data_IF_480321828857
#
_entry.id   IF_480321828857
#
_cell.length_a   1.000
_cell.length_b   1.000
_cell.length_c   1.000
_cell.angle_alpha   90.00
_cell.angle_beta   90.00
_cell.angle_gamma   90.00
#
_symmetry.space_group_name_H-M   'P 1'
#
loop_
_entity.id
_entity.type
_entity.pdbx_description
1 polymer ?
#
# COMPACT_ATOMS: atom_id res chain seq x y z
N UNK A 1 48.73 56.32 45.12
CA UNK A 1 46.85 56.79 44.43
C UNK A 1 47.57 55.97 43.22
N UNK A 2 47.30 55.17 42.44
CA UNK A 2 47.09 55.01 41.08
C UNK A 2 46.10 54.39 40.67
N UNK A 3 45.38 55.20 39.58
CA UNK A 3 43.97 55.07 39.24
C UNK A 3 43.51 53.86 38.26
N UNK A 4 42.26 53.41 38.99
CA UNK A 4 41.94 51.99 38.13
C UNK A 4 41.31 52.33 36.83
N UNK A 5 42.08 51.11 35.76
CA UNK A 5 41.42 51.65 34.90
C UNK A 5 40.67 50.96 34.65
N UNK A 6 39.00 51.22 34.02
CA UNK A 6 37.85 50.31 34.02
C UNK A 6 37.89 49.99 32.91
N UNK A 7 38.19 48.30 32.22
CA UNK A 7 37.96 47.93 31.43
C UNK A 7 36.58 48.07 30.60
N UNK A 8 36.04 48.89 29.48
CA UNK A 8 34.97 48.93 28.87
C UNK A 8 34.95 47.01 28.07
N UNK A 9 33.78 46.69 28.55
CA UNK A 9 33.28 45.23 28.57
C UNK A 9 32.25 45.59 26.85
N UNK A 10 33.06 45.65 26.39
CA UNK A 10 32.40 45.92 24.45
C UNK A 10 31.52 44.39 24.96
N UNK A 11 30.37 44.51 25.31
CA UNK A 11 28.98 43.67 24.61
C UNK A 11 28.84 43.43 23.55
N UNK A 12 29.48 42.36 22.62
CA UNK A 12 29.00 42.24 21.02
C UNK A 12 27.45 41.85 21.16
N UNK A 13 26.62 42.91 20.70
CA UNK A 13 25.13 42.92 20.65
C UNK A 13 24.95 41.29 20.17
N UNK A 14 23.65 40.47 20.71
CA UNK A 14 23.91 39.40 20.32
C UNK A 14 23.25 39.12 18.72
N UNK A 15 23.96 38.38 17.78
CA UNK A 15 24.30 38.05 16.71
C UNK A 15 22.47 37.84 16.16
N UNK A 16 21.76 38.63 15.28
CA UNK A 16 20.29 37.95 15.13
C UNK A 16 20.05 36.60 14.86
N UNK A 17 19.27 36.25 15.90
CA UNK A 17 19.30 34.87 16.15
C UNK A 17 18.17 34.28 15.10
N UNK A 18 18.28 33.71 14.42
CA UNK A 18 17.09 33.01 13.12
C UNK A 18 16.26 32.50 13.80
N UNK A 19 15.36 32.71 13.72
CA UNK A 19 13.85 32.73 14.14
C UNK A 19 13.80 31.16 13.98
N UNK A 20 13.59 30.31 14.99
CA UNK A 20 13.38 28.52 14.44
C UNK A 20 12.01 28.93 13.20
N UNK A 21 12.42 27.41 12.20
CA UNK A 21 11.62 27.48 11.30
C UNK A 21 9.81 27.53 12.30
N UNK A 22 9.14 28.29 12.02
CA UNK A 22 7.59 28.22 12.36
C UNK A 22 7.08 26.58 12.29
N UNK A 23 6.99 26.45 13.33
CA UNK A 23 5.99 24.94 13.05
C UNK A 23 4.47 25.27 12.91
N UNK A 24 4.12 24.63 11.70
CA UNK A 24 2.36 24.48 11.46
C UNK A 24 1.93 23.20 12.38
N UNK A 25 1.46 23.99 13.29
CA UNK A 25 -0.07 23.12 13.98
C UNK A 25 -1.32 22.61 14.06
N UNK A 26 -1.90 21.58 13.57
CA UNK A 26 -3.68 21.40 13.44
C UNK A 26 -3.70 20.88 14.39
N UNK A 27 -4.74 21.59 15.24
CA UNK A 27 -4.87 21.07 16.65
C UNK A 27 -6.09 19.99 16.55
N UNK A 28 -7.11 19.60 14.95
CA UNK A 28 -7.44 18.57 14.83
C UNK A 28 -7.32 17.81 14.19
N UNK A 29 -5.77 17.82 14.45
CA UNK A 29 -5.06 16.31 13.17
C UNK A 29 -5.79 14.79 14.29
N UNK A 30 -5.63 14.86 15.78
CA UNK A 30 -5.91 13.45 16.01
C UNK A 30 -7.21 13.49 16.30
N UNK A 31 -8.01 14.50 16.04
CA UNK A 31 -9.52 14.06 15.72
C UNK A 31 -10.25 13.59 14.39
N UNK A 32 -8.85 14.37 13.28
CA UNK A 32 -9.49 13.98 12.23
C UNK A 32 -8.65 12.18 12.04
N UNK A 33 -7.58 11.65 12.91
CA UNK A 33 -6.78 10.48 12.73
C UNK A 33 -7.85 9.41 13.09
N UNK A 34 -8.98 10.31 14.16
CA UNK A 34 -9.65 8.85 14.88
C UNK A 34 -10.78 8.49 13.92
N UNK A 35 -10.90 9.48 13.06
CA UNK A 35 -11.86 8.99 11.78
C UNK A 35 -11.63 8.09 10.77
N UNK A 36 -10.41 8.05 10.60
CA UNK A 36 -9.44 6.60 9.91
C UNK A 36 -9.47 5.27 10.93
N UNK A 37 -9.85 5.57 11.97
CA UNK A 37 -10.30 4.23 12.77
C UNK A 37 -8.99 4.03 13.71
N UNK A 38 -8.44 5.07 14.09
CA UNK A 38 -7.69 4.71 15.32
C UNK A 38 -8.61 4.97 16.52
N UNK A 39 -7.55 3.81 17.78
CA UNK A 39 -8.24 4.00 18.96
C UNK A 39 -8.29 5.58 19.60
N UNK A 40 -8.25 6.03 20.81
CA UNK A 40 -8.13 6.88 21.43
C UNK A 40 -6.94 7.08 22.32
N UNK A 41 -5.77 7.63 21.20
CA UNK A 41 -4.23 7.75 21.53
C UNK A 41 -4.53 9.27 22.52
N UNK A 42 -4.95 9.66 23.11
CA UNK A 42 -5.06 10.38 24.37
C UNK A 42 -5.18 10.03 26.03
N UNK A 43 -5.15 8.84 25.46
CA UNK A 43 -4.74 8.08 26.87
C UNK A 43 -3.06 7.65 26.99
N UNK A 44 -2.43 7.90 25.64
CA UNK A 44 -1.06 7.58 26.33
C UNK A 44 -0.27 8.94 26.85
N UNK A 45 0.32 8.40 27.70
CA UNK A 45 1.08 9.43 28.35
C UNK A 45 2.82 9.45 28.48
N UNK A 46 3.01 9.07 27.07
CA UNK A 46 4.25 8.50 26.60
C UNK A 46 5.33 7.60 27.71
N UNK A 47 5.14 6.37 28.18
CA UNK A 47 5.84 6.08 28.98
C UNK A 47 6.66 5.51 28.23
N UNK A 48 7.00 5.26 27.11
CA UNK A 48 8.09 4.52 25.95
C UNK A 48 7.83 2.60 26.03
N UNK A 49 6.86 2.30 26.23
CA UNK A 49 6.97 0.73 26.89
C UNK A 49 7.36 0.43 24.95
N UNK A 50 6.32 0.93 23.99
CA UNK A 50 5.93 0.76 22.63
C UNK A 50 7.69 1.25 21.97
N UNK A 51 7.91 1.66 22.30
CA UNK A 51 9.33 2.39 21.70
C UNK A 51 10.18 1.11 22.49
N UNK A 52 10.61 0.38 23.61
CA UNK A 52 11.31 -0.48 23.95
C UNK A 52 11.43 -2.39 23.76
N UNK A 53 9.90 -2.07 23.36
CA UNK A 53 9.82 -3.90 22.50
C UNK A 53 9.90 -3.77 20.88
N UNK A 54 9.69 -2.29 20.22
CA UNK A 54 9.51 -2.79 19.02
C UNK A 54 10.94 -2.70 18.12
N UNK A 55 11.01 -3.76 17.27
CA UNK A 55 12.51 -4.03 16.58
C UNK A 55 12.79 -3.15 15.63
N UNK A 56 12.00 -2.08 15.40
CA UNK A 56 11.92 -0.94 14.19
C UNK A 56 12.44 0.26 15.06
N UNK A 57 12.68 0.21 16.19
CA UNK A 57 13.40 0.97 17.42
C UNK A 57 14.48 1.22 17.67
N UNK A 58 15.45 1.13 16.17
CA UNK A 58 16.74 1.49 16.26
C UNK A 58 17.63 2.52 16.69
N UNK A 59 18.70 2.73 17.74
CA UNK A 59 19.42 3.90 18.22
C UNK A 59 18.18 5.17 18.75
N UNK A 60 18.61 5.73 18.17
CA UNK A 60 17.82 7.19 19.06
C UNK A 60 16.44 7.55 18.46
N UNK A 61 15.77 5.89 17.45
CA UNK A 61 14.41 5.92 17.54
C UNK A 61 13.79 6.09 18.56
N UNK A 62 12.38 6.46 18.33
CA UNK A 62 11.26 7.12 19.15
C UNK A 62 10.20 6.44 18.67
N UNK A 63 10.42 5.54 17.81
CA UNK A 63 9.06 4.71 16.99
C UNK A 63 8.84 3.64 17.92
N UNK A 64 7.38 3.36 17.71
CA UNK A 64 6.42 3.83 17.64
C UNK A 64 5.95 5.09 18.23
N UNK A 65 6.18 5.70 19.31
CA UNK A 65 5.89 6.62 20.61
C UNK A 65 6.05 8.22 19.83
N UNK A 66 6.75 8.32 19.07
CA UNK A 66 6.92 9.66 18.10
C UNK A 66 5.80 10.12 17.37
N UNK A 67 5.25 9.17 16.47
CA UNK A 67 4.17 9.02 15.64
C UNK A 67 3.09 9.43 16.44
N UNK A 68 2.73 9.01 17.37
CA UNK A 68 1.91 9.80 18.98
C UNK A 68 1.72 10.54 18.96
N UNK A 69 3.01 11.01 19.17
CA UNK A 69 3.22 12.48 19.73
C UNK A 69 3.27 13.18 19.17
N UNK A 70 3.67 13.17 17.52
CA UNK A 70 3.28 14.25 16.43
C UNK A 70 1.59 14.43 16.31
N UNK A 71 1.23 13.16 16.49
CA UNK A 71 -0.40 13.66 16.74
C UNK A 71 -1.18 14.63 17.66
N UNK A 72 -1.02 14.37 18.88
CA UNK A 72 -1.11 15.03 20.17
C UNK A 72 -0.64 16.19 19.99
N UNK A 73 -0.01 16.69 19.93
CA UNK A 73 0.78 18.15 19.66
C UNK A 73 0.30 18.48 18.42
N UNK A 74 -0.67 18.01 17.37
CA UNK A 74 -1.11 18.57 15.75
C UNK A 74 0.01 18.69 14.52
N UNK A 75 1.36 18.13 14.86
CA UNK A 75 2.65 18.23 14.19
C UNK A 75 1.89 17.22 12.59
N UNK A 76 1.18 17.69 11.88
CA UNK A 76 0.83 17.21 10.73
C UNK A 76 1.28 16.52 9.97
N UNK A 77 2.47 17.52 9.25
CA UNK A 77 3.64 17.63 8.35
C UNK A 77 4.60 16.60 9.02
N UNK A 78 4.99 16.94 10.00
CA UNK A 78 6.00 15.89 11.28
C UNK A 78 5.42 14.50 10.76
N UNK A 79 4.37 14.04 10.82
CA UNK A 79 3.38 13.10 10.92
C UNK A 79 3.91 12.44 9.05
N UNK A 80 2.62 12.87 8.39
CA UNK A 80 2.56 12.47 7.04
C UNK A 80 4.39 12.62 6.05
N UNK A 81 5.23 13.36 6.68
CA UNK A 81 6.55 13.16 6.22
C UNK A 81 7.43 12.23 7.12
N UNK A 82 7.03 11.81 7.55
CA UNK A 82 7.52 10.24 8.34
C UNK A 82 8.00 9.43 7.34
N UNK A 83 8.87 8.99 6.94
CA UNK A 83 9.95 7.03 6.84
C UNK A 83 9.11 6.37 7.51
N UNK A 84 9.63 6.31 8.70
CA UNK A 84 9.01 5.54 9.75
C UNK A 84 7.70 5.10 9.34
N UNK A 85 6.47 5.76 9.59
CA UNK A 85 5.21 5.55 9.73
C UNK A 85 5.07 4.06 8.37
N UNK A 86 5.58 4.52 7.56
CA UNK A 86 5.65 3.13 6.44
C UNK A 86 6.51 1.77 6.80
N UNK A 87 7.30 2.07 8.00
CA UNK A 87 8.02 0.89 7.91
C UNK A 87 7.82 -0.09 9.13
N UNK A 88 6.52 0.46 9.96
CA UNK A 88 5.80 -0.14 10.40
C UNK A 88 5.07 -1.85 9.91
N UNK A 89 5.03 -3.23 10.28
CA UNK A 89 4.36 -4.11 9.67
C UNK A 89 3.07 -4.91 10.81
N UNK A 90 2.61 -3.85 11.37
CA UNK A 90 1.38 -3.83 12.06
C UNK A 90 1.34 -5.12 12.90
N UNK A 91 2.46 -5.49 13.66
CA UNK A 91 2.18 -6.95 13.97
C UNK A 91 1.56 -6.98 15.17
N UNK A 92 0.96 -5.52 15.76
CA UNK A 92 0.55 -5.74 17.17
C UNK A 92 1.40 -5.59 18.94
N UNK A 93 1.98 -6.15 18.55
CA UNK A 93 3.18 -6.10 20.12
C UNK A 93 2.91 -4.77 20.52
N UNK A 94 3.40 -3.59 20.17
CA UNK A 94 3.07 -2.62 21.27
C UNK A 94 1.79 -2.25 21.47
N UNK A 95 0.52 -2.50 20.66
CA UNK A 95 -0.52 -2.34 22.03
C UNK A 95 -1.05 -3.33 22.59
N UNK A 96 -0.43 -4.89 22.68
CA UNK A 96 -0.76 -5.97 23.54
C UNK A 96 0.55 -5.47 24.85
N UNK A 97 1.24 -5.05 24.99
CA UNK A 97 1.76 -4.61 26.00
C UNK A 97 1.88 -3.06 26.60
N UNK A 98 0.44 -2.03 25.95
CA UNK A 98 0.25 -1.24 26.61
C UNK A 98 -0.44 -0.77 27.89
N UNK A 99 0.44 -0.33 29.04
CA UNK A 99 -0.17 -0.47 30.20
C UNK A 99 -1.79 0.69 29.92
N UNK A 100 -1.78 1.60 29.45
CA UNK A 100 -2.96 2.47 29.27
C UNK A 100 -3.75 1.89 28.19
N UNK A 101 -3.58 0.96 27.50
CA UNK A 101 -4.50 0.44 26.09
C UNK A 101 -4.95 1.40 25.28
N UNK A 102 -3.73 2.36 25.26
CA UNK A 102 -3.75 3.53 23.88
C UNK A 102 -3.58 2.92 22.65
N UNK A 103 -3.74 1.85 22.31
CA UNK A 103 -3.27 1.29 20.98
C UNK A 103 -2.63 1.41 19.69
N UNK A 104 -1.44 1.53 20.40
CA UNK A 104 -0.68 1.86 19.11
C UNK A 104 -0.35 1.14 17.64
N UNK A 105 -0.88 0.14 17.63
CA UNK A 105 -0.89 -0.24 16.52
C UNK A 105 -2.04 0.17 15.34
N UNK A 106 -3.33 0.22 16.04
CA UNK A 106 -4.20 0.86 15.29
C UNK A 106 -4.38 2.37 14.99
N UNK A 107 -3.37 3.12 15.73
CA UNK A 107 -3.36 4.30 15.79
C UNK A 107 -1.90 4.15 14.00
N UNK A 108 -1.15 3.48 14.23
CA UNK A 108 -0.07 3.42 13.00
C UNK A 108 -1.14 3.10 12.13
N UNK A 109 -2.06 1.55 11.83
CA UNK A 109 -2.89 1.61 10.87
C UNK A 109 -3.50 2.89 10.10
N UNK A 110 -4.36 3.41 11.45
CA UNK A 110 -4.89 4.53 11.46
C UNK A 110 -4.33 6.17 10.52
N UNK A 111 -3.07 6.14 10.90
CA UNK A 111 -2.27 7.11 10.55
C UNK A 111 -1.87 7.02 9.39
N UNK A 112 -1.34 5.75 8.98
CA UNK A 112 -1.34 5.65 7.38
C UNK A 112 -2.57 5.91 6.15
N UNK A 113 -3.64 5.26 6.55
CA UNK A 113 -4.82 5.72 5.93
C UNK A 113 -5.05 7.20 6.37
N UNK A 114 -4.41 8.13 6.82
CA UNK A 114 -4.54 9.45 7.05
C UNK A 114 -3.45 9.98 5.86
N UNK A 115 -2.50 9.49 6.16
CA UNK A 115 -1.54 10.12 4.94
C UNK A 115 -1.47 9.85 3.76
N UNK A 116 -2.07 8.52 3.21
CA UNK A 116 -2.97 8.32 1.78
C UNK A 116 -3.65 9.33 1.25
N UNK A 117 -4.89 9.35 2.77
CA UNK A 117 -5.69 10.17 1.95
C UNK A 117 -5.21 11.86 2.45
N UNK A 118 -4.08 12.17 2.76
CA UNK A 118 -3.32 13.83 2.71
C UNK A 118 -2.26 13.65 1.04
N UNK A 119 -1.92 12.39 0.33
CA UNK A 119 -1.36 12.98 -0.38
C UNK A 119 -2.52 12.75 -2.15
N UNK A 120 -3.62 12.14 -1.82
CA UNK A 120 -5.02 12.12 -2.53
C UNK A 120 -5.02 13.32 -2.76
N UNK A 121 -5.00 13.91 -3.96
CA UNK A 121 -6.25 15.33 -4.10
C UNK A 121 -7.54 15.36 -4.93
N UNK A 122 -8.13 13.72 -4.61
CA UNK A 122 -9.35 13.69 -5.28
C UNK A 122 -10.05 13.69 -3.95
N UNK A 123 -9.92 13.64 -3.02
CA UNK A 123 -10.46 13.17 -1.44
C UNK A 123 -11.12 11.72 -1.74
N UNK A 124 -10.58 11.00 -2.41
CA UNK A 124 -11.39 9.73 -3.02
C UNK A 124 -10.81 8.88 -1.41
N UNK A 125 -9.92 8.76 -1.24
CA UNK A 125 -9.02 8.05 -0.73
C UNK A 125 -9.82 8.29 0.75
N UNK A 126 -10.24 9.65 1.28
CA UNK A 126 -10.52 10.18 2.28
C UNK A 126 -12.06 9.33 2.52
N UNK A 127 -12.50 9.10 1.07
CA UNK A 127 -14.29 9.06 1.51
C UNK A 127 -14.52 7.59 1.87
N UNK A 128 -13.92 6.67 1.04
CA UNK A 128 -13.36 5.47 1.05
C UNK A 128 -13.02 4.87 2.71
N UNK A 129 -12.45 5.59 3.22
CA UNK A 129 -11.68 5.46 4.60
C UNK A 129 -12.13 6.03 5.53
N UNK A 130 -13.30 6.92 5.35
CA UNK A 130 -14.17 7.44 6.92
C UNK A 130 -15.55 7.56 6.26
N UNK A 131 -16.19 6.97 5.54
CA UNK A 131 -17.54 7.07 4.90
C UNK A 131 -18.09 5.78 4.26
N UNK A 132 -18.25 4.49 5.52
CA UNK A 132 -18.34 3.53 4.31
C UNK A 132 -19.89 3.34 4.27
N UNK A 133 -20.90 4.17 4.11
CA UNK A 133 -21.78 3.90 3.29
C UNK A 133 -21.60 4.93 1.97
N UNK A 134 -20.78 5.64 1.76
CA UNK A 134 -20.89 6.86 0.30
C UNK A 134 -19.70 5.98 -0.16
N UNK A 135 -18.71 5.24 1.00
CA UNK A 135 -18.02 4.70 -0.27
C UNK A 135 -18.34 3.19 -0.83
N UNK A 136 -19.69 2.40 -0.16
CA UNK A 136 -20.09 1.60 -0.76
C UNK A 136 -20.88 1.99 -2.02
N UNK A 137 -21.54 2.64 -1.93
CA UNK A 137 -22.09 3.58 -3.22
C UNK A 137 -21.11 3.52 -4.28
N UNK A 138 -20.19 4.66 -4.18
CA UNK A 138 -19.36 4.86 -4.67
C UNK A 138 -18.58 3.46 -5.50
N UNK A 139 -18.47 2.37 -4.90
CA UNK A 139 -17.90 1.46 -5.34
C UNK A 139 -18.94 0.71 -6.02
N UNK A 140 -20.17 0.10 -5.82
CA UNK A 140 -21.19 -0.30 -6.61
C UNK A 140 -21.51 0.38 -7.75
N UNK A 141 -21.52 1.87 -7.68
CA UNK A 141 -21.73 2.77 -8.95
C UNK A 141 -20.33 2.67 -10.01
N UNK A 142 -19.14 2.26 -9.35
CA UNK A 142 -18.28 1.79 -10.50
C UNK A 142 -18.05 0.81 -10.93
N UNK A 143 -18.58 -0.24 -10.02
CA UNK A 143 -18.71 -1.52 -10.85
C UNK A 143 -19.72 -1.68 -11.52
N UNK A 144 -20.72 -1.17 -11.25
CA UNK A 144 -22.23 -0.99 -12.49
C UNK A 144 -21.35 0.02 -13.53
N UNK A 145 -21.22 1.03 -13.62
CA UNK A 145 -20.39 2.21 -14.87
C UNK A 145 -19.33 1.10 -15.60
N UNK A 146 -18.65 -0.01 -14.95
CA UNK A 146 -17.99 -0.54 -15.99
C UNK A 146 -18.69 -1.63 -16.64
N UNK A 147 -19.60 -2.26 -15.92
CA UNK A 147 -20.07 -2.87 -16.50
C UNK A 147 -21.06 -2.74 -17.54
N UNK A 148 -21.68 -2.22 -17.18
CA UNK A 148 -22.86 -0.81 -18.54
C UNK A 148 -22.00 -1.00 -19.32
N UNK A 149 -20.84 0.13 -19.32
CA UNK A 149 -20.22 0.40 -20.54
C UNK A 149 -19.27 -0.97 -21.27
N UNK A 150 -18.91 -1.83 -20.66
CA UNK A 150 -18.37 -3.13 -21.63
C UNK A 150 -20.07 -3.55 -22.20
N UNK A 151 -20.96 -3.40 -21.32
CA UNK A 151 -22.12 -4.18 -21.98
C UNK A 151 -22.79 -3.65 -22.89
N UNK A 152 -22.80 -2.30 -22.92
CA UNK A 152 -22.84 -1.61 -24.06
C UNK A 152 -22.51 -1.84 -25.82
N UNK A 153 -21.41 -2.50 -25.60
CA UNK A 153 -20.56 -2.68 -26.64
C UNK A 153 -20.41 -4.25 -26.95
N UNK A 154 -21.88 -5.20 -26.47
CA UNK A 154 -21.24 -6.65 -26.21
C UNK A 154 -21.80 -6.76 -27.93
N UNK A 155 -21.62 -7.74 -28.07
CA UNK A 155 -21.60 -8.91 -28.99
C UNK A 155 -22.23 -10.03 -29.40
N UNK A 156 -22.00 -10.77 -30.02
CA UNK A 156 -23.28 -11.98 -30.02
C UNK A 156 -22.53 -13.19 -29.06
N UNK A 157 -23.13 -13.64 -28.08
CA UNK A 157 -23.10 -15.02 -27.38
C UNK A 157 -23.11 -16.14 -28.28
N UNK A 158 -21.98 -16.69 -28.71
CA UNK A 158 -22.06 -18.19 -29.31
C UNK A 158 -22.06 -19.53 -28.28
N UNK A 159 -23.41 -20.33 -28.49
CA UNK A 159 -23.73 -21.31 -27.77
C UNK A 159 -22.75 -22.62 -27.56
N UNK A 160 -22.13 -22.39 -29.22
CA UNK A 160 -21.07 -23.80 -29.76
C UNK A 160 -19.88 -23.47 -28.77
N UNK A 161 -19.31 -22.57 -28.79
CA UNK A 161 -17.62 -22.33 -28.36
C UNK A 161 -18.04 -20.80 -27.10
N UNK A 162 -17.47 -20.86 -25.86
CA UNK A 162 -17.13 -19.30 -25.74
C UNK A 162 -16.40 -18.70 -25.66
N UNK A 163 -16.92 -17.61 -26.61
CA UNK A 163 -16.39 -16.41 -27.26
C UNK A 163 -15.78 -15.55 -27.18
N UNK A 164 -15.31 -15.19 -25.64
CA UNK A 164 -15.00 -14.13 -24.66
C UNK A 164 -14.99 -12.84 -25.13
N UNK A 165 -14.35 -12.44 -26.42
CA UNK A 165 -13.89 -11.60 -27.42
C UNK A 165 -15.32 -11.16 -28.71
N UNK A 166 -15.44 -12.31 -28.54
CA UNK A 166 -17.16 -11.81 -29.89
C UNK A 166 -18.19 -11.30 -28.98
N UNK A 167 -18.26 -11.45 -27.75
CA UNK A 167 -18.54 -10.73 -26.66
C UNK A 167 -18.75 -9.85 -26.03
N UNK A 168 -17.59 -9.15 -25.62
CA UNK A 168 -17.18 -8.16 -25.04
C UNK A 168 -15.26 -7.97 -25.94
N UNK A 169 -15.50 -6.64 -27.17
CA UNK A 169 -14.63 -6.57 -27.65
C UNK A 169 -13.39 -6.71 -27.01
N UNK A 170 -11.76 -6.81 -27.36
CA UNK A 170 -10.96 -6.92 -26.46
C UNK A 170 -10.22 -5.53 -27.14
N UNK A 171 -10.72 -4.62 -27.92
CA UNK A 171 -9.92 -3.46 -28.06
C UNK A 171 -10.60 -2.29 -27.41
N UNK A 172 -11.80 -2.81 -26.67
CA UNK A 172 -12.16 -2.40 -25.68
C UNK A 172 -11.77 -2.36 -24.29
N UNK A 173 -11.82 -3.69 -24.07
CA UNK A 173 -11.07 -4.26 -22.47
C UNK A 173 -9.56 -3.63 -22.52
N UNK A 174 -8.42 -3.64 -23.82
CA UNK A 174 -7.38 -3.06 -23.54
C UNK A 174 -7.11 -1.61 -23.43
N UNK A 175 -8.22 -0.97 -24.31
CA UNK A 175 -8.49 0.98 -24.03
C UNK A 175 -8.84 1.18 -23.11
N UNK A 176 -9.74 0.67 -22.39
CA UNK A 176 -10.30 0.72 -21.02
C UNK A 176 -8.92 0.51 -20.32
N UNK A 177 -8.48 -0.50 -20.07
CA UNK A 177 -7.25 -0.69 -19.50
C UNK A 177 -5.87 0.00 -19.38
N UNK A 178 -5.74 0.72 -20.58
CA UNK A 178 -4.64 1.91 -20.95
C UNK A 178 -5.44 3.00 -20.29
N UNK A 179 -6.53 3.56 -20.47
CA UNK A 179 -6.64 4.66 -20.05
C UNK A 179 -6.83 4.69 -18.64
N UNK A 180 -7.49 3.44 -17.82
CA UNK A 180 -7.31 3.36 -15.97
C UNK A 180 -6.13 3.75 -15.56
N UNK A 181 -5.29 2.42 -16.37
CA UNK A 181 -3.80 2.46 -15.57
C UNK A 181 -2.66 3.81 -15.69
N UNK A 182 -3.36 5.05 -16.62
CA UNK A 182 -2.69 6.00 -16.97
C UNK A 182 -3.18 6.61 -16.08
N UNK A 183 -4.54 6.69 -15.76
CA UNK A 183 -5.30 7.49 -14.51
C UNK A 183 -4.79 7.41 -13.26
N UNK A 184 -4.37 5.87 -12.97
CA UNK A 184 -3.50 5.16 -11.44
C UNK A 184 -2.21 5.42 -11.32
N UNK A 185 -1.36 5.85 -12.58
CA UNK A 185 -0.06 6.02 -13.01
C UNK A 185 -0.11 7.48 -12.50
N UNK A 186 -0.82 8.28 -13.09
CA UNK A 186 -0.91 9.99 -12.61
C UNK A 186 -1.09 10.13 -11.03
N UNK A 187 -1.87 9.72 -10.40
CA UNK A 187 -2.41 9.80 -9.48
C UNK A 187 -1.40 9.19 -7.94
N UNK A 188 -0.65 7.93 -8.72
CA UNK A 188 0.38 7.39 -8.01
C UNK A 188 1.30 9.04 -7.83
N UNK A 189 2.12 8.85 -9.00
CA UNK A 189 3.45 10.12 -9.35
C UNK A 189 2.67 11.05 -8.39
N UNK A 190 1.56 11.79 -8.50
CA UNK A 190 0.79 13.49 -7.61
C UNK A 190 1.41 12.94 -6.43
N UNK A 191 0.76 11.88 -5.97
CA UNK A 191 1.12 10.48 -4.23
C UNK A 191 2.12 10.87 -4.29
N UNK A 192 3.05 10.25 -4.71
CA UNK A 192 4.35 9.80 -4.44
C UNK A 192 5.41 11.64 -4.55
N UNK A 193 5.18 12.12 -5.72
CA UNK A 193 5.86 13.15 -5.81
C UNK A 193 5.45 14.08 -4.06
N UNK A 194 4.36 13.93 -3.52
CA UNK A 194 3.76 14.85 -2.15
C UNK A 194 4.45 14.44 -1.28
N UNK A 195 4.74 12.97 -1.05
CA UNK A 195 5.59 12.21 -0.38
C UNK A 195 7.04 12.86 -0.01
N UNK A 196 7.66 12.18 -1.36
CA UNK A 196 8.93 12.24 -1.31
C UNK A 196 9.43 14.21 -1.35
N UNK A 197 8.63 15.10 -1.94
CA UNK A 197 8.88 16.75 -1.23
C UNK A 197 8.39 16.26 0.58
N UNK A 198 7.67 16.25 1.13
CA UNK A 198 7.44 15.68 2.02
C UNK A 198 9.26 15.32 2.80
N UNK A 199 9.48 13.87 2.65
CA UNK A 199 10.44 13.36 3.28
C UNK A 199 11.61 14.34 2.89
N UNK A 200 11.95 14.85 1.84
CA UNK A 200 13.00 15.30 0.94
C UNK A 200 13.14 16.73 2.31
N UNK A 201 12.09 17.35 2.43
CA UNK A 201 12.10 18.46 3.19
C UNK A 201 12.78 18.08 4.50
N UNK A 202 12.26 17.29 5.45
CA UNK A 202 12.27 17.20 6.43
C UNK A 202 14.03 16.20 6.81
N UNK A 203 14.44 15.14 6.26
CA UNK A 203 15.34 14.62 6.49
C UNK A 203 16.71 15.73 5.65
N UNK A 204 16.49 16.53 4.64
CA UNK A 204 17.44 17.58 4.63
C UNK A 204 18.08 17.10 3.08
N UNK A 205 17.29 15.82 2.30
CA UNK A 205 17.77 15.33 1.29
C UNK A 205 17.51 16.40 0.28
N UNK A 206 18.65 16.10 -0.52
CA UNK A 206 18.64 17.07 -2.14
C UNK A 206 18.45 15.71 -3.28
N UNK A 207 17.82 16.13 -4.08
CA UNK A 207 18.16 15.23 -5.31
C UNK A 207 19.03 15.04 -5.86
N UNK A 208 19.97 15.86 -5.87
CA UNK A 208 21.62 15.66 -6.29
C UNK A 208 22.30 14.71 -4.99
N UNK A 209 21.91 14.71 -3.89
CA UNK A 209 22.33 13.45 -2.45
C UNK A 209 22.01 12.33 -3.58
N UNK A 210 20.69 11.64 -3.98
CA UNK A 210 20.66 10.88 -4.55
C UNK A 210 21.14 10.51 -5.55
N UNK A 211 21.11 11.10 -6.80
CA UNK A 211 21.81 11.00 -8.16
C UNK A 211 23.13 11.59 -8.23
N UNK A 212 24.17 12.26 -7.50
CA UNK A 212 24.54 13.41 -8.00
C UNK A 212 26.08 13.01 -6.91
N UNK A 213 26.91 13.33 -7.49
CA UNK A 213 28.63 12.75 -6.44
C UNK A 213 29.10 11.56 -6.31
N UNK A 214 30.33 11.55 -6.42
CA UNK A 214 31.08 9.48 -6.22
C UNK A 214 30.45 8.83 -5.66
N UNK A 215 29.99 7.79 -6.19
CA UNK A 215 29.24 6.61 -5.31
C UNK A 215 27.91 6.85 -5.46
N UNK A 216 27.13 8.06 -5.61
CA UNK A 216 25.55 8.15 -5.37
C UNK A 216 24.86 6.91 -6.08
N UNK A 217 25.47 6.68 -7.16
CA UNK A 217 24.17 5.12 -7.83
C UNK A 217 24.65 4.67 -7.21
N UNK A 218 25.64 4.05 -7.07
CA UNK A 218 25.69 2.35 -6.02
C UNK A 218 25.26 2.36 -5.05
N UNK A 219 25.30 3.41 -4.41
CA UNK A 219 24.15 3.83 -2.87
C UNK A 219 22.65 4.04 -3.62
N UNK A 220 22.38 4.64 -4.38
CA UNK A 220 21.00 4.43 -4.93
C UNK A 220 20.56 3.27 -4.94
N UNK A 221 21.35 2.33 -6.12
CA UNK A 221 21.33 1.21 -6.33
C UNK A 221 20.80 0.01 -5.50
N UNK A 222 21.79 0.52 -4.07
CA UNK A 222 21.85 -0.73 -3.07
C UNK A 222 20.56 -0.40 -2.48
N UNK A 223 20.14 0.58 -2.35
CA UNK A 223 19.31 0.94 -1.36
C UNK A 223 17.35 1.02 -1.90
N UNK A 224 17.60 0.80 -3.34
CA UNK A 224 16.48 0.80 -4.06
C UNK A 224 16.69 -1.25 -3.76
N UNK A 225 17.43 -1.87 -4.40
CA UNK A 225 17.22 -3.26 -4.01
C UNK A 225 17.00 -3.20 -2.76
N UNK A 226 17.66 -3.00 -1.33
CA UNK A 226 17.23 -3.37 -0.13
C UNK A 226 15.56 -2.98 0.17
N UNK A 227 14.93 -2.01 -0.46
CA UNK A 227 13.57 -1.47 -0.58
C UNK A 227 12.96 -2.42 -1.40
N UNK A 228 12.99 -2.87 -2.36
CA UNK A 228 12.06 -3.12 -3.31
C UNK A 228 12.63 -4.77 -3.49
N UNK A 229 13.43 -5.34 -3.60
CA UNK A 229 13.79 -6.79 -3.33
C UNK A 229 13.82 -7.39 -2.42
N UNK A 230 14.51 -6.61 -1.21
CA UNK A 230 14.19 -7.70 0.43
C UNK A 230 13.43 -7.45 1.08
N UNK A 231 13.02 -5.76 1.20
CA UNK A 231 11.75 -5.72 2.08
C UNK A 231 10.57 -5.87 1.57
N UNK A 232 10.34 -4.91 0.47
CA UNK A 232 8.78 -5.33 0.06
C UNK A 232 8.94 -6.55 -0.65
N UNK A 233 9.02 -6.86 -1.83
CA UNK A 233 9.03 -8.38 -2.39
C UNK A 233 9.52 -9.28 -1.21
N UNK A 234 10.81 -9.54 -0.70
CA UNK A 234 11.38 -10.60 -0.45
C UNK A 234 10.31 -10.94 1.06
N UNK A 235 10.14 -9.41 1.75
CA UNK A 235 9.08 -9.30 2.53
C UNK A 235 10.06 -9.82 3.83
N UNK A 236 11.31 -9.42 3.92
CA UNK A 236 12.59 -9.93 4.97
C UNK A 236 12.15 -10.04 6.66
N UNK A 237 12.06 -8.61 6.90
CA UNK A 237 11.70 -8.03 8.48
C UNK A 237 9.84 -8.70 8.45
N UNK A 238 9.31 -8.70 8.11
CA UNK A 238 7.75 -8.86 7.93
C UNK A 238 7.76 -10.88 8.36
N UNK A 239 8.44 -11.43 7.38
CA UNK A 239 9.09 -12.77 8.15
C UNK A 239 9.42 -13.27 9.24
N UNK A 240 10.59 -12.34 9.84
CA UNK A 240 11.01 -12.32 10.65
C UNK A 240 10.53 -11.86 12.16
N UNK A 241 10.17 -10.61 12.03
CA UNK A 241 9.68 -9.67 13.16
C UNK A 241 8.19 -10.11 13.71
N UNK A 242 7.72 -11.68 12.98
CA UNK A 242 6.12 -12.60 13.53
C UNK A 242 6.56 -12.56 15.23
N UNK A 243 7.70 -12.55 15.90
CA UNK A 243 7.49 -13.09 17.50
C UNK A 243 7.19 -14.19 17.96
N UNK A 244 7.29 -14.93 19.00
CA UNK A 244 7.23 -16.48 19.32
C UNK A 244 5.83 -17.21 19.17
N UNK A 245 5.09 -16.04 19.20
CA UNK A 245 3.60 -16.70 19.04
C UNK A 245 3.43 -17.03 17.51
N UNK A 246 3.76 -16.39 16.17
CA UNK A 246 4.07 -17.01 14.78
C UNK A 246 4.84 -18.10 14.48
N UNK A 247 5.65 -18.87 15.51
CA UNK A 247 6.73 -19.50 15.32
C UNK A 247 5.49 -21.00 15.80
N UNK A 248 4.51 -20.74 16.16
CA UNK A 248 3.70 -22.20 16.86
C UNK A 248 2.94 -22.45 15.49
N UNK A 249 2.38 -21.11 14.90
CA UNK A 249 1.37 -21.74 13.52
C UNK A 249 1.44 -22.29 12.63
N UNK A 250 0.86 -23.27 12.25
CA UNK A 250 1.69 -24.02 10.81
C UNK A 250 2.01 -22.88 10.20
N UNK A 251 2.67 -23.20 9.26
CA UNK A 251 3.43 -22.54 7.82
C UNK A 251 2.63 -21.91 6.78
N UNK A 252 1.13 -22.51 6.50
CA UNK A 252 0.33 -22.30 5.62
C UNK A 252 -0.58 -21.10 6.09
N UNK A 253 -0.57 -21.11 7.91
CA UNK A 253 -1.53 -19.93 8.77
C UNK A 253 -0.52 -18.29 8.83
N UNK A 254 0.74 -18.74 8.55
CA UNK A 254 1.91 -17.41 8.89
C UNK A 254 1.24 -16.55 8.18
N UNK A 255 1.01 -15.48 8.46
CA UNK A 255 0.87 -14.04 8.05
C UNK A 255 1.41 -13.59 7.21
N UNK A 256 2.94 -13.55 7.35
CA UNK A 256 3.51 -13.38 6.02
C UNK A 256 3.80 -14.17 5.13
N UNK A 257 3.35 -15.79 5.15
CA UNK A 257 2.84 -16.47 4.22
C UNK A 257 1.83 -15.87 3.26
N UNK A 258 0.91 -16.02 4.00
CA UNK A 258 -0.73 -15.25 3.67
C UNK A 258 -0.53 -14.07 2.61
N UNK A 259 0.52 -13.09 3.62
CA UNK A 259 0.04 -11.91 2.75
C UNK A 259 1.26 -11.96 1.09
N UNK A 260 2.00 -12.72 1.41
CA UNK A 260 3.27 -12.78 0.57
C UNK A 260 2.89 -13.94 -0.98
N UNK A 261 1.21 -14.95 -0.13
CA UNK A 261 1.08 -15.72 -1.63
C UNK A 261 0.05 -14.57 -2.16
N UNK A 262 -0.88 -13.85 -1.52
CA UNK A 262 -1.81 -12.48 -1.86
C UNK A 262 -1.24 -11.23 -3.06
N UNK A 263 0.57 -11.12 -2.33
CA UNK A 263 0.89 -10.37 -3.04
C UNK A 263 1.50 -10.78 -4.62
N UNK A 264 2.21 -12.17 -4.27
CA UNK A 264 2.84 -12.72 -5.38
C UNK A 264 1.78 -12.76 -6.47
N UNK A 265 0.91 -13.45 -5.96
CA UNK A 265 -0.08 -14.14 -6.97
C UNK A 265 -0.99 -12.59 -7.38
N UNK A 266 -1.34 -11.63 -7.15
CA UNK A 266 -1.56 -10.32 -7.64
C UNK A 266 -0.65 -10.23 -8.76
N UNK A 267 0.89 -9.93 -8.67
CA UNK A 267 2.21 -9.81 -9.36
C UNK A 267 1.70 -10.50 -10.24
N UNK A 268 1.66 -11.59 -10.20
CA UNK A 268 1.98 -12.60 -11.14
C UNK A 268 0.71 -13.11 -12.20
N UNK A 269 -0.16 -12.23 -11.55
CA UNK A 269 -1.68 -12.31 -12.51
C UNK A 269 -1.01 -11.30 -13.53
N UNK A 270 -0.84 -10.47 -12.98
CA UNK A 270 -0.48 -8.93 -13.76
C UNK A 270 0.43 -9.06 -14.64
N UNK A 271 1.53 -9.98 -14.14
CA UNK A 271 2.66 -10.25 -15.34
C UNK A 271 2.06 -11.35 -16.19
N UNK A 272 1.18 -12.00 -15.99
CA UNK A 272 0.47 -12.94 -16.94
C UNK A 272 -0.13 -12.31 -18.30
N UNK A 273 -0.96 -11.13 -17.35
CA UNK A 273 -2.41 -9.85 -18.56
C UNK A 273 -0.79 -9.57 -19.56
N UNK A 274 0.42 -8.59 -18.89
CA UNK A 274 1.20 -8.18 -19.40
C UNK A 274 1.86 -9.08 -21.13
N UNK A 275 1.97 -9.97 -20.39
CA UNK A 275 2.95 -11.41 -21.38
C UNK A 275 1.78 -11.91 -22.13
N UNK A 276 0.51 -11.87 -21.95
CA UNK A 276 -0.58 -13.05 -22.67
C UNK A 276 -0.85 -11.72 -23.92
N UNK A 277 -0.94 -10.13 -23.33
CA UNK A 277 -1.04 -9.36 -24.55
C UNK A 277 0.17 -8.92 -25.35
N UNK A 278 0.95 -8.80 -25.13
CA UNK A 278 2.64 -8.75 -25.35
C UNK A 278 2.45 -9.59 -26.65
N UNK A 279 2.03 -11.06 -26.58
CA UNK A 279 2.57 -12.06 -27.22
C UNK A 279 1.48 -12.28 -28.39
N UNK A 280 0.29 -11.53 -28.12
CA UNK A 280 -0.92 -10.74 -28.71
C UNK A 280 -0.15 -9.91 -30.18
N UNK A 281 0.38 -9.15 -29.47
CA UNK A 281 0.94 -7.55 -30.36
C UNK A 281 2.01 -8.67 -31.26
N UNK A 282 2.64 -9.08 -30.79
CA UNK A 282 4.01 -9.71 -31.78
C UNK A 282 3.40 -10.67 -32.77
N UNK A 283 2.33 -11.62 -32.83
CA UNK A 283 1.60 -12.06 -33.26
C UNK A 283 2.49 -13.60 -32.85
N UNK A 284 2.49 -13.81 -31.93
CA UNK A 284 2.93 -15.01 -31.97
C UNK A 284 2.17 -16.06 -31.21
N UNK A 285 0.65 -15.41 -30.40
CA UNK A 285 -0.68 -15.86 -30.09
C UNK A 285 -1.90 -15.07 -30.60
N UNK A 286 -2.98 -15.80 -31.66
CA UNK A 286 -3.86 -15.24 -32.15
C UNK A 286 -4.87 -15.03 -30.80
N UNK A 287 -5.31 -13.58 -31.37
CA UNK A 287 -6.62 -13.30 -29.58
C UNK A 287 -7.81 -14.29 -29.68
N UNK A 288 -7.93 -14.42 -28.06
CA UNK A 288 -8.98 -15.09 -28.08
C UNK A 288 -8.67 -16.92 -28.35
N UNK A 289 -7.87 -17.41 -28.70
CA UNK A 289 -7.88 -18.82 -28.84
C UNK A 289 -7.30 -19.55 -27.45
N UNK A 290 -8.51 -20.60 -27.48
CA UNK A 290 -8.03 -21.01 -25.76
C UNK A 290 -6.83 -21.84 -26.19
N UNK A 291 -6.07 -21.76 -24.72
CA UNK A 291 -4.60 -22.38 -25.14
C UNK A 291 -4.47 -23.09 -23.68
N UNK A 292 -4.05 -24.96 -23.99
CA UNK A 292 -3.86 -25.74 -23.11
C UNK A 292 -3.77 -25.53 -21.58
N UNK A 293 -3.82 -25.53 -20.47
CA UNK A 293 -3.57 -24.94 -18.97
C UNK A 293 -1.77 -25.21 -18.74
N UNK A 294 -1.21 -25.74 -19.09
CA UNK A 294 -0.21 -25.72 -19.41
C UNK A 294 0.87 -24.87 -20.26
N UNK A 295 0.38 -24.20 -20.93
CA UNK A 295 0.70 -22.65 -21.64
C UNK A 295 1.51 -22.07 -20.61
N UNK A 296 2.84 -21.57 -21.14
CA UNK A 296 3.69 -20.94 -19.72
C UNK A 296 3.01 -19.58 -19.29
N UNK A 297 2.19 -19.12 -20.03
CA UNK A 297 1.55 -17.89 -19.52
C UNK A 297 0.23 -18.17 -18.84
N UNK A 298 -0.26 -19.13 -19.37
CA UNK A 298 -1.85 -19.82 -18.82
C UNK A 298 -1.48 -20.46 -17.45
N UNK A 299 -0.06 -21.13 -17.22
CA UNK A 299 -0.01 -21.75 -16.14
C UNK A 299 0.28 -20.55 -15.22
N UNK A 300 1.16 -19.53 -15.57
CA UNK A 300 1.92 -18.54 -14.36
C UNK A 300 0.23 -18.30 -14.08
N UNK A 301 -0.88 -17.64 -14.84
CA UNK A 301 -1.79 -17.40 -14.31
C UNK A 301 -2.82 -17.96 -13.49
N UNK A 302 -3.22 -19.23 -13.71
CA UNK A 302 -3.61 -20.10 -12.70
C UNK A 302 -2.75 -20.28 -11.65
N UNK A 303 -1.63 -20.29 -11.73
CA UNK A 303 -1.07 -20.70 -10.28
C UNK A 303 -0.96 -19.11 -9.44
N UNK A 304 -0.65 -17.90 -10.15
CA UNK A 304 -0.98 -16.88 -9.51
C UNK A 304 -2.29 -16.54 -9.12
N UNK A 305 -3.07 -16.82 -9.23
CA UNK A 305 -4.60 -16.76 -8.87
C UNK A 305 -4.78 -17.59 -8.12
N UNK A 306 -4.62 -19.18 -7.86
CA UNK A 306 -4.94 -19.62 -6.73
C UNK A 306 -3.86 -19.73 -5.45
N UNK A 307 -2.71 -19.11 -5.69
CA UNK A 307 -1.73 -18.16 -4.43
C UNK A 307 -2.77 -16.82 -3.79
N UNK A 308 -3.18 -16.11 -5.04
CA UNK A 308 -3.81 -14.99 -4.25
C UNK A 308 -5.19 -15.06 -3.87
N UNK A 309 -6.08 -15.98 -4.51
CA UNK A 309 -7.76 -16.66 -4.28
C UNK A 309 -7.49 -17.21 -2.55
N UNK A 310 -6.14 -17.88 -2.16
CA UNK A 310 -5.98 -18.89 -1.08
C UNK A 310 -5.99 -17.66 -0.09
N UNK A 311 -4.86 -16.53 -0.48
CA UNK A 311 -4.06 -16.03 0.42
C UNK A 311 -5.27 -14.61 0.53
N UNK A 312 -6.20 -13.98 0.08
CA UNK A 312 -7.33 -13.32 0.04
C UNK A 312 -8.14 -14.14 0.77
N UNK A 313 -8.74 -15.23 0.90
CA UNK A 313 -9.58 -16.35 1.47
C UNK A 313 -9.02 -16.38 2.89
N UNK A 314 -8.11 -16.58 3.58
CA UNK A 314 -7.42 -16.61 4.41
C UNK A 314 -7.48 -14.98 5.50
N UNK A 315 -7.09 -14.08 4.47
CA UNK A 315 -7.29 -12.50 5.20
C UNK A 315 -8.71 -12.52 5.25
N UNK A 316 -9.66 -12.67 4.71
CA UNK A 316 -11.12 -13.00 5.01
C UNK A 316 -11.62 -13.63 5.90
N UNK A 317 -11.48 -14.55 6.26
CA UNK A 317 -11.28 -15.53 7.64
C UNK A 317 -10.59 -15.15 8.48
N UNK A 318 -9.55 -14.58 8.60
CA UNK A 318 -8.81 -14.15 9.86
C UNK A 318 -9.93 -12.54 10.75
N UNK A 319 -9.86 -12.27 9.47
CA UNK A 319 -11.01 -10.81 9.44
C UNK A 319 -12.50 -11.07 9.99
N UNK A 320 -12.82 -12.03 9.72
CA UNK A 320 -14.03 -12.36 10.10
C UNK A 320 -14.23 -12.89 11.58
N UNK A 321 -13.33 -13.88 12.17
CA UNK A 321 -12.96 -14.09 13.14
C UNK A 321 -12.09 -13.56 14.43
N UNK A 322 -11.95 -12.25 13.64
CA UNK A 322 -11.16 -11.07 14.67
C UNK A 322 -9.51 -12.11 15.55
N UNK A 323 -8.95 -12.68 14.41
CA UNK A 323 -7.69 -13.80 15.03
C UNK A 323 -6.91 -12.97 15.07
N UNK A 324 -6.42 -11.83 15.01
CA UNK A 324 -5.14 -11.07 15.54
C UNK A 324 -5.51 -9.35 15.81
N UNK A 325 -5.07 -8.60 15.98
CA UNK A 325 -4.89 -6.93 15.81
C UNK A 325 -5.62 -6.70 14.84
N UNK A 326 -4.48 -6.70 13.54
CA UNK A 326 -4.62 -6.12 12.13
C UNK A 326 -6.16 -6.58 11.92
N UNK A 327 -6.38 -7.67 12.32
CA UNK A 327 -7.84 -8.21 11.72
C UNK A 327 -9.33 -7.28 12.30
N UNK A 328 -9.12 -7.26 13.81
CA UNK A 328 -9.76 -6.40 14.50
C UNK A 328 -10.12 -4.86 14.07
N UNK A 329 -8.84 -4.48 13.60
CA UNK A 329 -8.89 -2.80 13.45
C UNK A 329 -9.13 -2.54 11.80
N UNK A 330 -10.01 -3.48 10.70
CA UNK A 330 -10.35 -3.21 9.43
C UNK A 330 -11.45 -2.24 9.59
N UNK A 331 -11.48 -1.23 8.16
CA UNK A 331 -12.32 -0.23 7.72
C UNK A 331 -12.75 -1.26 6.68
N UNK A 332 -14.01 -0.08 6.42
CA UNK A 332 -14.06 -0.48 4.88
C UNK A 332 -13.51 -0.39 3.72
N UNK A 333 -12.32 0.40 3.82
CA UNK A 333 -11.56 0.21 2.76
C UNK A 333 -10.43 -0.86 2.38
N UNK A 334 -10.18 -1.90 4.29
CA UNK A 334 -9.73 -2.97 3.80
C UNK A 334 -10.51 -4.05 3.65
N UNK A 335 -11.74 -4.05 3.83
CA UNK A 335 -12.68 -4.90 3.14
C UNK A 335 -13.04 -4.72 1.91
N UNK A 336 -13.13 -3.62 1.72
CA UNK A 336 -13.31 -3.21 -0.19
C UNK A 336 -12.28 -3.77 -1.02
N UNK A 337 -11.11 -3.66 -0.52
CA UNK A 337 -9.81 -4.50 -1.19
C UNK A 337 -9.86 -5.78 -1.61
N UNK A 338 -10.10 -6.36 0.23
CA UNK A 338 -10.27 -8.19 -0.13
C UNK A 338 -11.15 -8.67 -0.74
N UNK A 339 -12.44 -7.84 -1.02
CA UNK A 339 -13.74 -8.30 -1.48
C UNK A 339 -13.33 -8.30 -3.07
N UNK A 340 -12.37 -7.00 -3.56
CA UNK A 340 -12.41 -6.59 -5.01
C UNK A 340 -11.01 -7.95 -5.20
N UNK A 341 -10.80 -8.03 -4.42
CA UNK A 341 -9.02 -9.07 -4.89
C UNK A 341 -10.08 -10.16 -4.63
N UNK A 342 -10.50 -10.87 -4.12
CA UNK A 342 -11.25 -12.23 -3.78
C UNK A 342 -12.25 -12.29 -4.79
N UNK A 343 -13.44 -11.38 -5.44
CA UNK A 343 -14.35 -11.68 -6.81
C UNK A 343 -13.73 -11.53 -7.79
N UNK A 344 -12.54 -10.75 -7.91
CA UNK A 344 -11.48 -10.91 -9.36
C UNK A 344 -10.95 -12.58 -8.96
N UNK A 345 -10.48 -12.83 -8.21
CA UNK A 345 -10.00 -14.34 -8.86
C UNK A 345 -10.83 -15.05 -8.67
N UNK A 346 -11.93 -15.46 -8.42
CA UNK A 346 -13.13 -16.40 -7.86
C UNK A 346 -13.46 -16.11 -9.18
N UNK A 347 -14.11 -15.07 -9.61
CA UNK A 347 -14.56 -14.86 -11.18
C UNK A 347 -13.62 -15.71 -12.51
N UNK A 348 -11.86 -15.60 -12.19
CA UNK A 348 -10.94 -15.51 -13.32
C UNK A 348 -11.50 -16.83 -13.39
N UNK A 349 -11.29 -17.45 -12.08
CA UNK A 349 -11.31 -19.43 -12.31
C UNK A 349 -12.29 -20.06 -12.68
N UNK A 350 -14.14 -19.39 -12.48
CA UNK A 350 -15.21 -19.32 -13.21
C UNK A 350 -15.18 -19.39 -14.42
N UNK A 351 -14.03 -18.42 -15.05
CA UNK A 351 -14.48 -18.59 -16.80
C UNK A 351 -13.53 -19.06 -17.10
N UNK A 352 -12.37 -19.25 -16.13
CA UNK A 352 -11.16 -20.75 -16.80
C UNK A 352 -11.96 -22.18 -16.73
N UNK A 353 -12.63 -22.14 -15.78
CA UNK A 353 -13.45 -23.79 -15.77
C UNK A 353 -14.50 -23.45 -16.80
N UNK A 354 -15.32 -22.47 -17.37
CA UNK A 354 -16.32 -22.74 -17.93
C UNK A 354 -15.85 -23.03 -19.56
N UNK A 355 -14.10 -21.95 -19.48
CA UNK A 355 -13.70 -22.30 -20.79
C UNK A 355 -12.89 -23.76 -21.25
N UNK A 356 -13.10 -24.73 -20.43
CA UNK A 356 -12.32 -26.34 -20.49
C UNK A 356 -13.60 -27.02 -20.39
N UNK A 357 -15.09 -26.69 -20.08
CA UNK A 357 -16.25 -27.36 -20.45
C UNK A 357 -16.32 -28.35 -21.51
N UNK A 358 -16.78 -29.41 -21.99
CA UNK A 358 -16.85 -29.96 -22.91
C UNK A 358 -18.03 -29.04 -23.47
N UNK A 359 -19.21 -28.35 -22.62
CA UNK A 359 -20.56 -27.89 -23.68
C UNK A 359 -20.48 -26.81 -22.57
N UNK A 360 -19.51 -25.37 -23.44
CA UNK A 360 -19.55 -24.34 -22.53
C UNK A 360 -20.88 -23.86 -21.61
N UNK A 361 -20.66 -23.07 -21.00
CA UNK A 361 -22.41 -22.47 -20.43
C UNK A 361 -22.04 -21.32 -21.02
N UNK A 362 -23.59 -20.76 -21.27
CA UNK A 362 -23.92 -19.20 -21.39
C UNK A 362 -23.52 -18.05 -19.80
N UNK A 363 -23.81 -18.75 -19.09
CA UNK A 363 -23.21 -18.03 -18.32
C UNK A 363 -21.35 -17.54 -18.23
N UNK A 364 -20.84 -18.00 -18.73
CA UNK A 364 -19.26 -17.64 -18.84
C UNK A 364 -19.50 -16.28 -19.14
N UNK A 365 -20.41 -16.10 -19.92
CA UNK A 365 -20.15 -14.37 -20.73
C UNK A 365 -20.63 -13.25 -19.56
N UNK A 366 -21.76 -13.75 -18.87
CA UNK A 366 -21.69 -12.75 -17.74
C UNK A 366 -20.89 -12.57 -16.50
N UNK A 367 -19.83 -13.80 -16.31
CA UNK A 367 -19.04 -14.02 -15.35
C UNK A 367 -17.63 -13.15 -15.70
N UNK A 368 -17.58 -13.27 -17.31
CA UNK A 368 -16.67 -12.18 -17.46
C UNK A 368 -16.79 -10.62 -17.79
N UNK A 369 -18.05 -10.08 -18.34
CA UNK A 369 -18.80 -8.89 -17.65
C UNK A 369 -18.54 -8.57 -16.49
N UNK A 370 -18.78 -9.31 -15.46
CA UNK A 370 -18.46 -9.05 -13.92
C UNK A 370 -16.98 -8.58 -13.83
N UNK A 371 -16.23 -10.00 -14.11
CA UNK A 371 -14.74 -10.43 -14.30
C UNK A 371 -13.96 -8.86 -14.42
N UNK A 372 -14.44 -8.45 -16.06
CA UNK A 372 -13.62 -7.33 -16.40
C UNK A 372 -14.29 -6.11 -15.46
N UNK A 373 -15.08 -5.73 -15.39
CA UNK A 373 -15.56 -4.63 -14.55
C UNK A 373 -14.81 -4.15 -13.56
N UNK A 374 -15.18 -5.31 -12.24
CA UNK A 374 -14.39 -5.51 -10.95
C UNK A 374 -13.01 -5.51 -11.20
N UNK A 375 -12.01 -6.52 -12.36
CA UNK A 375 -10.83 -6.23 -12.19
C UNK A 375 -9.97 -4.55 -12.72
N UNK A 376 -11.50 -3.86 -13.59
CA UNK A 376 -10.61 -2.56 -13.68
C UNK A 376 -11.19 -1.95 -12.61
N UNK A 377 -12.39 -1.97 -11.78
CA UNK A 377 -12.51 -1.37 -10.78
C UNK A 377 -11.27 -1.48 -9.54
N UNK A 378 -10.91 -2.33 -8.95
CA UNK A 378 -9.92 -2.90 -8.03
C UNK A 378 -8.31 -2.24 -8.89
N UNK A 379 -8.10 -2.42 -10.10
CA UNK A 379 -6.85 -1.28 -10.81
C UNK A 379 -7.14 0.19 -10.48
N UNK A 380 -8.48 0.68 -10.42
CA UNK A 380 -8.94 1.64 -10.54
C UNK A 380 -8.69 2.35 -8.80
N UNK A 381 -8.87 1.83 -8.46
CA UNK A 381 -9.07 2.35 -6.86
C UNK A 381 -7.33 1.96 -6.14
N UNK A 382 -6.82 1.18 -6.94
CA UNK A 382 -5.41 1.17 -5.93
C UNK A 382 -4.69 2.15 -5.58
N UNK A 383 -4.21 3.48 -6.03
CA UNK A 383 -3.78 4.50 -5.29
C UNK A 383 -5.12 5.17 -3.85
N UNK A 384 -6.24 4.50 -3.62
CA UNK A 384 -7.35 5.59 -2.66
C UNK A 384 -7.60 4.68 -2.15
N UNK A 385 -7.28 3.38 -1.62
CA UNK A 385 -7.67 2.26 -1.09
C UNK A 385 -6.37 1.66 -0.05
N UNK A 386 -6.67 0.37 0.65
CA UNK A 386 -5.50 -0.20 1.08
C UNK A 386 -4.26 -0.56 0.41
N UNK A 387 -4.16 -0.89 -0.84
CA UNK A 387 -3.40 -1.24 -2.23
C UNK A 387 -1.72 -0.12 -2.26
N UNK A 388 -2.94 1.12 -1.93
CA UNK A 388 -1.79 2.56 -1.92
C UNK A 388 -0.25 2.10 -1.20
N UNK A 389 -0.43 1.00 0.19
CA UNK A 389 0.75 1.20 0.91
C UNK A 389 1.86 0.34 -0.36
N UNK A 390 1.13 -0.53 -1.22
CA UNK A 390 2.29 -1.31 -2.18
C UNK A 390 3.15 -0.08 -2.97
N UNK A 391 2.81 1.45 -3.20
CA UNK A 391 3.43 2.24 -3.52
C UNK A 391 4.33 3.07 -2.77
N UNK A 392 3.70 3.51 -1.26
CA UNK A 392 3.98 4.28 -0.96
C UNK A 392 4.93 3.83 0.11
N UNK A 393 4.77 2.08 0.21
CA UNK A 393 6.06 1.79 1.47
C UNK A 393 6.99 1.92 0.85
N UNK A 394 7.52 0.98 -0.58
CA UNK A 394 8.86 1.12 -1.29
C UNK A 394 9.74 2.14 -0.99
N UNK A 395 8.88 2.85 -1.48
CA UNK A 395 9.89 4.52 -1.60
C UNK A 395 10.33 4.85 0.06
N UNK A 396 9.29 4.66 0.69
CA UNK A 396 9.78 5.28 2.36
C UNK A 396 11.05 4.32 2.46
N UNK A 397 10.88 3.26 2.39
CA UNK A 397 11.94 1.64 2.69
C UNK A 397 13.26 2.63 1.98
N UNK A 398 13.61 3.08 0.54
CA UNK A 398 14.40 3.61 -0.07
C UNK A 398 14.82 4.75 0.49
N UNK A 399 14.46 5.34 1.03
CA UNK A 399 14.92 6.73 1.94
C UNK A 399 15.40 6.05 3.27
N UNK A 400 14.65 5.01 3.93
CA UNK A 400 15.22 4.54 5.22
C UNK A 400 16.60 3.97 4.62
N UNK A 401 16.57 2.87 3.75
CA UNK A 401 18.12 2.38 3.63
C UNK A 401 18.93 3.60 2.54
N UNK A 402 18.82 4.21 2.28
CA UNK A 402 19.72 5.57 1.94
C UNK A 402 20.47 6.09 3.49
N UNK A 403 19.18 6.42 4.06
CA UNK A 403 19.90 7.10 5.30
C UNK A 403 21.36 6.32 5.89
N UNK A 404 20.65 4.82 5.83
CA UNK A 404 21.40 4.09 6.46
C UNK A 404 22.97 3.70 6.19
N UNK A 405 22.93 3.72 4.41
CA UNK A 405 24.25 3.52 4.01
C UNK A 405 25.00 5.14 4.00
N UNK A 406 24.70 5.79 4.37
CA UNK A 406 25.12 7.88 4.40
C UNK A 406 26.13 7.30 6.17
N UNK A 407 25.42 6.81 7.03
CA UNK A 407 25.81 6.61 8.04
C UNK A 407 26.91 5.66 8.72
N UNK A 408 26.74 4.80 7.93
CA UNK A 408 27.94 3.86 7.46
C UNK A 408 29.05 3.44 6.84
N UNK A 409 29.55 5.39 5.56
CA UNK A 409 29.92 5.52 5.32
C UNK A 409 31.09 6.68 5.99
N UNK A 410 30.07 7.26 7.08
CA UNK A 410 30.64 8.32 8.19
C UNK A 410 31.25 8.15 9.46
N UNK A 411 31.66 6.72 9.63
CA UNK A 411 31.96 5.78 10.71
C UNK A 411 33.32 5.25 10.18
#
# INVERSE_FOLDING_TARGET
>A
MTPLIADEVHVESPEAAVAPPSVRLDPDLLSDIKRFGAADVSACFSCGNCTAICPLSDGDGTFPRRMIRYAQLGMKDALISSKELWSCYHCGTCSDSCPTQADPAGFMAAARRYAIASYDRTRLARTLSTRAVLGTIIALALAAFFALFMYASHGVERASRLALFDFIPERLIHLTGVVVMSLVALAALVGVASMVAGIARREGVRFRDVLGGPGAWGRSLRALWLALGIEALGQRRYRNDCGEAAEAEPLYRRRWLIHALTLWGFLGLFLATILDYGLALIGVKATGTPVPIWYPVRLLGTVAGAAMVYGATLLIWNRLRRANVTASQSQFSDWLLLALVWVTGVTGFAIEVALYLPHPPTWGYWVFLVHVAVAIELVLLLPFTKLAHAIYRPVALFFHALAGTRTAESN
#
